data_IF_598140956347
#
_entry.id   IF_598140956347
#
_cell.length_a   1.000
_cell.length_b   1.000
_cell.length_c   1.000
_cell.angle_alpha   90.00
_cell.angle_beta   90.00
_cell.angle_gamma   90.00
#
_symmetry.space_group_name_H-M   'P 1'
#
loop_
_entity.id
_entity.type
_entity.pdbx_description
1 polymer ?
#
# COMPACT_ATOMS: atom_id res chain seq x y z
N UNK A 1 51.76 -8.11 2.13
CA UNK A 1 51.16 -7.96 3.76
C UNK A 1 49.71 -8.55 3.74
N UNK A 2 49.29 -9.70 4.38
CA UNK A 2 47.86 -10.28 4.44
C UNK A 2 46.79 -9.58 5.25
N UNK A 3 45.94 -9.16 4.32
CA UNK A 3 44.58 -8.33 4.43
C UNK A 3 44.26 -8.90 6.12
N UNK A 4 44.21 -7.89 7.06
CA UNK A 4 43.61 -7.96 7.92
C UNK A 4 42.55 -8.20 8.16
N UNK A 5 41.76 -9.74 8.92
CA UNK A 5 40.42 -9.59 8.89
C UNK A 5 39.51 -8.60 9.15
N UNK A 6 38.95 -7.63 8.28
CA UNK A 6 37.85 -7.33 9.07
C UNK A 6 36.60 -8.00 9.77
N UNK A 7 36.54 -7.64 10.57
CA UNK A 7 35.23 -8.59 11.81
C UNK A 7 34.09 -6.95 11.37
N UNK A 8 33.17 -7.45 10.99
CA UNK A 8 31.93 -6.24 10.86
C UNK A 8 30.87 -6.26 12.52
N UNK A 9 31.32 -5.77 13.15
CA UNK A 9 30.44 -5.09 14.21
C UNK A 9 28.96 -5.36 14.11
N UNK A 10 28.01 -5.76 15.03
CA UNK A 10 26.70 -6.13 14.76
C UNK A 10 26.15 -3.89 14.48
N UNK A 11 27.10 -3.42 15.24
CA UNK A 11 26.41 -2.01 15.71
C UNK A 11 26.84 -1.47 13.75
N UNK A 12 27.94 -1.82 13.42
CA UNK A 12 28.38 -1.20 11.66
C UNK A 12 27.03 -1.48 10.58
N UNK A 13 26.78 -2.89 11.18
CA UNK A 13 25.68 -3.69 9.94
C UNK A 13 24.51 -2.84 10.07
N UNK A 14 23.80 -2.56 11.42
CA UNK A 14 22.81 -1.56 11.61
C UNK A 14 22.77 -0.10 10.71
N UNK A 15 23.85 0.42 11.08
CA UNK A 15 24.12 1.82 10.72
C UNK A 15 23.82 1.56 9.32
N UNK A 16 24.45 0.61 8.40
CA UNK A 16 24.82 0.16 7.08
C UNK A 16 23.54 0.15 6.10
N UNK A 17 22.71 -0.77 6.79
CA UNK A 17 21.25 -1.34 6.63
C UNK A 17 20.28 0.21 6.65
N UNK A 18 20.51 1.22 7.79
CA UNK A 18 19.32 2.33 8.16
C UNK A 18 19.85 3.44 6.69
N UNK A 19 21.16 3.73 6.44
CA UNK A 19 21.66 4.60 5.23
C UNK A 19 21.08 4.40 3.72
N UNK A 20 21.22 2.44 3.88
CA UNK A 20 20.92 2.09 2.47
C UNK A 20 19.06 1.87 2.30
N UNK A 21 18.41 1.77 3.16
CA UNK A 21 17.04 2.39 3.56
C UNK A 21 16.70 3.90 2.94
N UNK A 22 17.74 5.19 3.24
CA UNK A 22 17.43 5.72 2.88
C UNK A 22 17.50 6.41 1.36
N UNK A 23 18.70 6.10 0.84
CA UNK A 23 19.23 5.52 -0.80
C UNK A 23 17.90 5.80 -1.96
N UNK A 24 17.37 6.19 -2.25
CA UNK A 24 16.12 5.86 -3.10
C UNK A 24 15.95 4.99 -3.99
N UNK A 25 17.35 5.21 -4.48
CA UNK A 25 17.33 4.10 -6.24
C UNK A 25 18.02 2.65 -5.47
N UNK A 26 18.95 2.20 -3.94
CA UNK A 26 19.34 1.42 -3.23
C UNK A 26 18.77 0.57 -4.03
N UNK A 27 17.22 0.15 -3.50
CA UNK A 27 16.17 -1.36 -4.09
C UNK A 27 16.59 -1.63 -5.80
N UNK A 28 16.39 -0.42 -6.37
CA UNK A 28 16.63 -1.15 -7.52
C UNK A 28 18.14 -1.62 -8.37
N UNK A 29 18.94 -0.75 -7.42
CA UNK A 29 20.55 -1.31 -7.92
C UNK A 29 20.47 -2.91 -7.15
N UNK A 30 19.94 -2.85 -5.91
CA UNK A 30 20.45 -4.45 -5.24
C UNK A 30 19.42 -5.19 -6.10
N UNK A 31 18.46 -5.32 -7.01
CA UNK A 31 17.28 -5.90 -7.33
C UNK A 31 17.76 -6.34 -9.17
N UNK A 32 18.82 -5.26 -9.60
CA UNK A 32 19.13 -5.64 -10.72
C UNK A 32 20.65 -6.21 -10.10
N UNK A 33 21.47 -6.08 -9.01
CA UNK A 33 22.62 -6.92 -8.56
C UNK A 33 22.49 -8.47 -8.53
N UNK A 34 21.09 -8.26 -8.06
CA UNK A 34 20.81 -9.75 -7.44
C UNK A 34 20.18 -10.61 -9.16
N UNK A 35 20.10 -9.77 -9.58
CA UNK A 35 19.44 -10.73 -11.03
C UNK A 35 20.47 -11.20 -12.06
N UNK A 36 22.07 -9.88 -12.12
CA UNK A 36 23.12 -10.40 -12.53
C UNK A 36 23.78 -11.78 -11.97
N UNK A 37 23.83 -11.59 -10.34
CA UNK A 37 24.55 -12.60 -9.04
C UNK A 37 23.69 -14.31 -10.05
N UNK A 38 22.28 -13.85 -10.16
CA UNK A 38 21.38 -15.05 -9.96
C UNK A 38 21.89 -15.88 -11.55
N UNK A 39 22.54 -15.23 -12.41
CA UNK A 39 22.91 -16.16 -13.60
C UNK A 39 24.27 -17.17 -13.21
N UNK A 40 25.14 -16.42 -12.01
CA UNK A 40 26.03 -17.07 -12.41
C UNK A 40 26.28 -17.95 -10.76
N UNK A 41 25.46 -17.83 -9.51
CA UNK A 41 25.18 -18.85 -8.53
C UNK A 41 23.87 -18.78 -8.78
N UNK A 42 23.86 -20.26 -7.71
CA UNK A 42 22.25 -20.69 -7.21
C UNK A 42 21.60 -19.41 -6.84
N UNK A 43 20.15 -19.47 -7.25
CA UNK A 43 19.42 -18.30 -6.77
C UNK A 43 19.47 -18.20 -5.23
N UNK A 44 19.29 -19.37 -4.29
CA UNK A 44 19.15 -19.61 -2.96
C UNK A 44 20.48 -18.79 -2.15
N UNK A 45 21.64 -19.02 -3.04
CA UNK A 45 22.67 -18.46 -2.53
C UNK A 45 22.55 -17.07 -2.15
N UNK A 46 22.55 -16.98 -3.86
CA UNK A 46 21.87 -15.47 -3.97
C UNK A 46 21.27 -14.70 -2.86
N UNK A 47 19.66 -15.02 -2.88
CA UNK A 47 18.60 -15.03 -1.93
C UNK A 47 19.40 -14.42 0.07
N UNK A 48 20.19 -15.98 0.22
CA UNK A 48 20.97 -15.97 1.59
C UNK A 48 21.99 -14.79 1.42
N UNK A 49 22.76 -14.26 0.82
CA UNK A 49 23.26 -13.49 0.88
C UNK A 49 22.83 -11.97 0.65
N UNK A 50 22.07 -11.64 -0.07
CA UNK A 50 21.18 -10.76 -0.11
C UNK A 50 19.99 -10.20 0.61
N UNK A 51 19.50 -11.73 1.96
CA UNK A 51 18.46 -11.75 2.89
C UNK A 51 17.07 -11.33 2.25
N UNK A 52 16.74 -11.71 1.40
CA UNK A 52 15.89 -12.11 0.65
C UNK A 52 15.33 -13.17 0.36
N UNK A 53 13.79 -13.36 -0.04
CA UNK A 53 13.37 -14.94 -0.42
C UNK A 53 14.06 -15.14 -2.24
N UNK A 54 14.15 -16.14 -2.29
CA UNK A 54 14.46 -16.89 -3.75
C UNK A 54 13.19 -16.46 -4.51
N UNK A 55 12.18 -16.53 -4.00
CA UNK A 55 10.62 -16.00 -4.22
C UNK A 55 10.80 -14.46 -5.41
N UNK A 56 11.33 -14.25 -4.25
CA UNK A 56 11.53 -12.41 -4.48
C UNK A 56 12.49 -12.12 -6.18
N UNK A 57 13.72 -12.85 -5.71
CA UNK A 57 14.62 -13.20 -6.66
C UNK A 57 13.85 -13.55 -8.06
N UNK A 58 13.35 -14.73 -8.19
CA UNK A 58 12.20 -14.92 -9.66
C UNK A 58 11.58 -13.92 -9.69
N UNK A 59 10.22 -13.60 -9.35
CA UNK A 59 9.80 -12.23 -9.37
C UNK A 59 10.81 -11.07 -10.16
N UNK A 60 11.45 -11.05 -9.46
CA UNK A 60 12.33 -9.80 -10.07
C UNK A 60 12.64 -9.94 -11.67
N UNK A 61 13.46 -11.23 -11.57
CA UNK A 61 13.68 -11.72 -13.31
C UNK A 61 12.41 -11.76 -13.98
N UNK A 62 11.32 -12.19 -13.24
CA UNK A 62 9.86 -12.02 -14.01
C UNK A 62 9.72 -10.88 -14.65
N UNK A 63 9.71 -9.91 -14.07
CA UNK A 63 9.16 -8.66 -14.27
C UNK A 63 10.35 -7.61 -15.01
N UNK A 64 11.64 -7.77 -15.05
CA UNK A 64 12.85 -7.54 -15.95
C UNK A 64 12.50 -7.87 -17.14
N UNK A 65 11.87 -9.29 -17.48
CA UNK A 65 11.81 -9.99 -18.64
C UNK A 65 10.60 -9.06 -19.27
N UNK A 66 9.93 -8.67 -18.97
CA UNK A 66 8.23 -8.50 -19.24
C UNK A 66 8.52 -6.77 -19.53
N UNK A 67 9.43 -6.09 -18.63
CA UNK A 67 9.48 -4.69 -18.64
C UNK A 67 10.51 -3.97 -18.14
N UNK A 68 11.32 -4.49 -18.40
CA UNK A 68 12.44 -4.14 -17.72
C UNK A 68 12.93 -3.39 -17.08
N UNK A 69 14.01 -2.14 -16.60
CA UNK A 69 13.89 -1.47 -14.94
C UNK A 69 12.68 -0.96 -14.79
N UNK A 70 12.12 -0.29 -15.76
CA UNK A 70 10.61 0.18 -14.92
C UNK A 70 9.48 -0.93 -14.39
N UNK A 71 9.93 -2.13 -15.18
CA UNK A 71 8.64 -3.00 -14.23
C UNK A 71 9.36 -3.36 -13.07
N UNK A 72 10.44 -2.99 -12.56
CA UNK A 72 11.18 -3.29 -11.04
C UNK A 72 10.85 -2.13 -10.21
N UNK A 73 10.43 -0.87 -10.72
CA UNK A 73 9.84 0.59 -10.33
C UNK A 73 8.93 0.21 -8.96
N UNK A 74 8.33 0.46 -8.15
CA UNK A 74 7.26 0.15 -7.19
C UNK A 74 6.11 1.95 -8.33
N UNK A 75 5.37 0.89 -7.99
CA UNK A 75 4.08 2.05 -8.91
C UNK A 75 3.17 2.56 -7.66
N UNK A 76 2.73 3.61 -7.72
CA UNK A 76 1.98 4.09 -6.28
C UNK A 76 0.71 3.14 -6.51
N UNK A 77 1.00 2.42 -5.27
CA UNK A 77 -0.61 1.79 -4.56
C UNK A 77 -1.28 2.49 -5.14
N UNK A 78 -2.36 2.32 -6.04
CA UNK A 78 -3.66 2.94 -5.70
C UNK A 78 -4.53 3.54 -4.67
N UNK A 79 -4.91 4.58 -4.33
CA UNK A 79 -6.11 4.52 -2.41
C UNK A 79 -6.99 3.69 -2.83
N UNK A 80 -7.43 3.09 -1.79
CA UNK A 80 -8.37 2.08 -1.67
C UNK A 80 -9.47 2.91 -2.23
N UNK A 81 -10.51 2.36 -2.61
CA UNK A 81 -11.94 2.37 -3.37
C UNK A 81 -12.25 2.92 -2.16
N UNK A 82 -13.52 4.09 -2.44
CA UNK A 82 -14.74 4.67 -1.34
C UNK A 82 -15.33 3.25 -0.88
N UNK A 83 -15.69 3.61 0.32
CA UNK A 83 -16.69 2.64 0.78
C UNK A 83 -18.19 2.91 0.23
N UNK A 84 -18.58 4.53 0.22
CA UNK A 84 -19.85 5.00 -0.32
C UNK A 84 -19.74 4.28 -2.07
N UNK A 85 -20.29 3.76 -2.60
CA UNK A 85 -20.82 3.84 -3.81
C UNK A 85 -21.82 5.15 -4.48
N UNK A 86 -21.61 5.21 -5.48
CA UNK A 86 -22.68 6.23 -5.91
C UNK A 86 -23.76 6.54 -5.72
N UNK A 87 -24.36 5.17 -5.98
CA UNK A 87 -25.73 4.67 -5.19
C UNK A 87 -25.95 5.22 -3.42
N UNK A 88 -25.17 4.37 -2.89
CA UNK A 88 -25.05 4.90 -1.77
C UNK A 88 -25.19 6.61 -0.73
N UNK A 89 -24.14 7.34 -1.97
CA UNK A 89 -24.50 8.39 -1.88
C UNK A 89 -25.40 9.36 -2.33
N UNK A 90 -26.40 8.92 -3.63
CA UNK A 90 -27.39 9.50 -4.02
C UNK A 90 -28.59 9.66 -2.95
N UNK A 91 -28.51 8.10 -2.24
CA UNK A 91 -29.47 7.86 -1.05
C UNK A 91 -29.12 8.66 -0.32
N UNK A 92 -28.10 8.83 0.56
CA UNK A 92 -27.71 9.58 1.31
C UNK A 92 -28.35 11.40 0.98
N UNK A 93 -28.37 11.97 0.27
CA UNK A 93 -28.97 12.80 -0.50
C UNK A 93 -30.18 13.16 -0.12
N UNK A 94 -30.66 12.18 -1.15
CA UNK A 94 -32.18 12.30 -0.71
C UNK A 94 -32.85 12.01 0.93
N UNK A 95 -32.39 11.69 1.51
CA UNK A 95 -32.39 11.41 2.48
C UNK A 95 -32.57 12.70 3.70
N UNK A 96 -31.56 13.38 3.12
CA UNK A 96 -30.81 14.78 4.06
C UNK A 96 -31.94 15.98 2.97
N UNK A 97 -32.34 15.70 2.06
CA UNK A 97 -33.18 16.45 1.01
C UNK A 97 -34.76 16.50 1.45
N UNK A 98 -35.23 15.28 1.62
CA UNK A 98 -36.34 15.10 2.02
C UNK A 98 -36.80 15.21 3.66
N UNK A 99 -35.33 15.23 4.27
CA UNK A 99 -35.52 15.27 5.79
C UNK A 99 -36.33 13.73 6.34
N UNK A 100 -36.43 12.99 5.49
CA UNK A 100 -36.76 11.98 6.04
C UNK A 100 -35.73 10.53 5.92
N UNK A 101 -35.87 9.63 6.54
CA UNK A 101 -35.00 8.39 6.78
C UNK A 101 -35.74 7.27 5.85
N UNK A 102 -34.90 6.10 5.47
CA UNK A 102 -35.08 5.41 4.54
C UNK A 102 -36.61 4.60 4.72
N UNK A 103 -36.91 4.54 5.81
CA UNK A 103 -38.76 3.99 6.46
C UNK A 103 -39.27 5.33 6.70
N UNK A 104 -39.41 6.76 5.52
CA UNK A 104 -39.91 7.76 5.34
C UNK A 104 -40.42 8.37 6.54
N UNK A 105 -40.22 8.51 7.48
CA UNK A 105 -40.13 9.06 9.16
C UNK A 105 -39.46 10.36 8.97
N UNK A 106 -39.87 12.00 9.38
CA UNK A 106 -38.96 13.10 9.49
C UNK A 106 -38.31 12.91 10.73
N UNK A 107 -36.85 13.32 10.23
CA UNK A 107 -35.69 13.31 11.16
C UNK A 107 -34.78 14.57 11.57
N UNK A 108 -34.68 14.96 11.96
CA UNK A 108 -33.10 15.70 11.89
C UNK A 108 -31.91 15.49 11.55
N UNK A 109 -31.02 15.16 10.38
CA UNK A 109 -30.31 14.39 10.26
C UNK A 109 -28.71 15.51 11.34
N UNK A 110 -28.01 14.63 12.22
CA UNK A 110 -26.76 14.89 12.54
C UNK A 110 -26.13 13.91 11.85
N UNK A 111 -24.58 14.16 11.65
CA UNK A 111 -23.88 13.05 11.09
C UNK A 111 -23.58 12.08 11.66
N UNK A 112 -24.09 11.55 12.91
CA UNK A 112 -24.09 10.71 13.89
C UNK A 112 -25.15 9.45 13.55
N UNK A 113 -26.53 10.26 13.02
CA UNK A 113 -27.93 10.07 12.63
C UNK A 113 -27.63 9.18 11.51
N UNK A 114 -26.80 9.96 9.96
CA UNK A 114 -26.50 9.79 9.02
C UNK A 114 -26.09 8.35 8.98
N UNK A 115 -24.86 8.57 10.05
CA UNK A 115 -23.75 7.65 10.19
C UNK A 115 -24.69 5.53 10.37
N UNK A 116 -25.15 5.91 11.37
CA UNK A 116 -26.12 4.94 12.09
C UNK A 116 -27.16 4.31 11.29
N UNK A 117 -28.02 5.00 9.89
CA UNK A 117 -28.62 5.00 9.62
C UNK A 117 -28.34 4.62 8.21
N UNK A 118 -26.85 4.30 7.71
CA UNK A 118 -26.00 3.91 6.49
C UNK A 118 -25.39 2.85 6.98
N UNK A 119 -25.50 2.91 8.21
CA UNK A 119 -24.70 1.56 8.86
C UNK A 119 -25.95 0.39 8.53
N UNK A 120 -27.44 0.46 8.85
CA UNK A 120 -28.21 0.18 9.23
C UNK A 120 -29.11 -0.37 7.81
N UNK A 121 -28.78 0.78 6.45
CA UNK A 121 -29.48 0.56 5.67
C UNK A 121 -28.55 -0.73 4.49
N UNK A 122 -27.28 0.27 4.60
CA UNK A 122 -26.35 -0.40 3.31
C UNK A 122 -24.85 -1.14 4.10
N UNK A 123 -24.96 -1.43 5.37
CA UNK A 123 -24.16 -2.66 6.14
C UNK A 123 -22.79 -1.70 6.38
N UNK A 124 -22.83 -0.31 5.73
CA UNK A 124 -21.31 -0.25 5.62
C UNK A 124 -21.15 0.66 6.97
N UNK A 125 -19.51 0.46 7.48
CA UNK A 125 -19.50 1.46 8.56
C UNK A 125 -18.12 2.68 7.65
N UNK A 126 -19.03 3.59 8.04
CA UNK A 126 -18.04 4.55 7.57
C UNK A 126 -17.31 5.73 8.84
N UNK A 127 -16.87 6.03 8.71
CA UNK A 127 -16.12 7.53 9.73
C UNK A 127 -17.07 8.52 9.15
N UNK A 128 -16.96 9.17 10.37
CA UNK A 128 -17.91 10.50 10.36
C UNK A 128 -17.06 11.76 9.63
N UNK A 129 -15.71 11.62 9.44
CA UNK A 129 -14.82 12.60 8.34
C UNK A 129 -15.06 12.06 7.06
N UNK A 130 -15.35 11.16 6.40
CA UNK A 130 -15.39 10.95 5.03
C UNK A 130 -17.00 11.32 4.83
N UNK A 131 -17.59 11.09 5.61
CA UNK A 131 -19.36 11.31 5.30
C UNK A 131 -19.37 12.94 5.31
N UNK A 132 -19.01 13.54 6.08
CA UNK A 132 -18.75 15.04 5.88
C UNK A 132 -18.13 15.60 5.03
N UNK A 133 -17.15 14.77 4.81
CA UNK A 133 -16.40 15.29 3.27
C UNK A 133 -17.53 15.38 1.91
N UNK A 134 -18.18 13.81 1.82
CA UNK A 134 -19.49 14.03 0.95
C UNK A 134 -20.60 14.79 1.28
N UNK A 135 -20.87 15.18 2.32
CA UNK A 135 -21.58 16.36 2.29
C UNK A 135 -21.39 17.86 2.29
N UNK A 136 -19.97 18.18 2.51
CA UNK A 136 -19.81 19.41 1.78
C UNK A 136 -19.48 19.29 0.48
N UNK A 137 -19.42 18.06 -0.15
CA UNK A 137 -19.24 17.90 -1.88
C UNK A 137 -20.73 18.52 -2.92
N UNK A 138 -21.81 17.51 -1.99
CA UNK A 138 -23.06 17.82 -2.33
C UNK A 138 -23.40 19.59 -2.93
#
# INVERSE_FOLDING_TARGET
>A
MARPKINVDSETIAKAEEELKKIKDSKLSIQLKAIIAAAEHPVENVANVLKVSARSIFRWITKFKEGNVEALRDRPKGHMRSKLTEEHKKEIEQWIVSGKNAQGETVHWTLKGLRKEAEKEFGIHIGITPLWKHLKKM
#
